data_IF_963875408200
#
_entry.id   IF_963875408200
#
_cell.length_a   1.000
_cell.length_b   1.000
_cell.length_c   1.000
_cell.angle_alpha   90.00
_cell.angle_beta   90.00
_cell.angle_gamma   90.00
#
_symmetry.space_group_name_H-M   'P 1'
#
loop_
_entity.id
_entity.type
_entity.pdbx_description
1 polymer ?
#
# COMPACT_ATOMS: atom_id res chain seq x y z
N UNK A 1 62.01 -43.74 -21.20
CA UNK A 1 60.77 -44.13 -22.02
C UNK A 1 60.56 -45.48 -22.72
N UNK A 2 59.79 -46.16 -21.85
CA UNK A 2 58.77 -46.67 -22.51
C UNK A 2 57.48 -46.88 -21.30
N UNK A 3 56.02 -47.04 -21.44
CA UNK A 3 55.36 -46.86 -21.00
C UNK A 3 54.76 -48.69 -20.72
N UNK A 4 53.20 -48.03 -19.77
CA UNK A 4 52.46 -49.79 -19.69
C UNK A 4 52.77 -49.98 -18.24
N UNK A 5 51.53 -50.54 -17.41
CA UNK A 5 49.88 -50.16 -17.78
C UNK A 5 48.63 -50.11 -16.37
N UNK A 6 48.11 -49.17 -16.66
CA UNK A 6 46.93 -48.93 -15.77
C UNK A 6 45.86 -50.13 -15.72
N UNK A 7 45.60 -50.56 -14.87
CA UNK A 7 44.96 -51.53 -14.78
C UNK A 7 44.31 -51.41 -13.16
N UNK A 8 43.30 -50.67 -13.22
CA UNK A 8 42.48 -50.41 -11.46
C UNK A 8 41.29 -50.73 -11.94
N UNK A 9 40.74 -51.82 -11.40
CA UNK A 9 39.38 -52.80 -11.81
C UNK A 9 38.68 -51.74 -10.73
N UNK A 10 37.18 -51.39 -11.42
CA UNK A 10 36.14 -51.12 -10.70
C UNK A 10 35.10 -51.95 -9.99
N UNK A 11 35.37 -51.72 -8.70
CA UNK A 11 34.66 -53.08 -7.64
C UNK A 11 33.58 -52.42 -7.11
N UNK A 12 32.35 -52.42 -7.64
CA UNK A 12 30.64 -52.43 -7.67
C UNK A 12 30.51 -52.68 -5.77
N UNK A 13 30.86 -51.92 -4.69
CA UNK A 13 29.79 -52.17 -3.71
C UNK A 13 28.89 -51.40 -3.18
N UNK A 14 27.92 -52.29 -3.23
CA UNK A 14 26.06 -51.91 -2.96
C UNK A 14 26.20 -51.41 -1.43
N UNK A 15 25.94 -50.23 -1.23
CA UNK A 15 25.55 -49.77 0.03
C UNK A 15 24.05 -48.99 0.12
N UNK A 16 23.41 -50.00 0.34
CA UNK A 16 21.65 -49.46 0.41
C UNK A 16 21.37 -48.70 1.68
N UNK A 17 21.61 -47.58 0.87
CA UNK A 17 21.00 -46.22 1.40
C UNK A 17 19.38 -46.30 1.73
N UNK A 18 18.83 -46.34 3.16
CA UNK A 18 17.40 -46.25 3.56
C UNK A 18 17.07 -44.77 3.34
N UNK A 19 16.81 -44.33 2.37
CA UNK A 19 16.01 -42.98 1.91
C UNK A 19 14.88 -42.63 2.98
N UNK A 20 14.66 -42.11 4.20
CA UNK A 20 13.95 -41.90 5.03
C UNK A 20 13.22 -40.07 4.67
N UNK A 21 12.16 -40.39 3.77
CA UNK A 21 11.59 -38.95 3.47
C UNK A 21 11.09 -38.46 4.79
N UNK A 22 11.66 -37.75 5.38
CA UNK A 22 11.02 -37.35 6.41
C UNK A 22 10.40 -35.71 5.67
N UNK A 23 9.42 -35.68 4.95
CA UNK A 23 8.66 -34.79 4.27
C UNK A 23 8.08 -34.05 5.49
N UNK A 24 9.52 -33.23 6.18
CA UNK A 24 9.14 -32.02 6.60
C UNK A 24 7.59 -31.00 6.35
N UNK A 25 7.13 -31.24 6.74
CA UNK A 25 5.54 -30.51 6.35
C UNK A 25 5.99 -28.92 7.17
N UNK A 26 5.92 -28.24 6.26
CA UNK A 26 5.81 -26.91 6.49
C UNK A 26 5.05 -26.60 8.33
N UNK A 27 5.85 -26.09 9.26
CA UNK A 27 5.01 -25.60 10.33
C UNK A 27 3.26 -24.80 9.92
N UNK A 28 2.20 -26.01 10.30
CA UNK A 28 0.96 -25.50 9.84
C UNK A 28 0.89 -24.51 11.23
N UNK A 29 0.94 -23.31 10.59
CA UNK A 29 0.80 -22.14 11.05
C UNK A 29 -0.44 -22.61 11.82
N UNK A 30 -0.79 -22.41 13.08
CA UNK A 30 -2.09 -22.59 13.80
C UNK A 30 -2.73 -21.34 13.56
N UNK A 31 -3.45 -21.34 12.64
CA UNK A 31 -4.30 -19.46 12.29
C UNK A 31 -5.28 -20.24 13.31
N UNK A 32 -5.26 -19.54 14.54
CA UNK A 32 -6.24 -19.47 15.67
C UNK A 32 -7.03 -18.36 15.16
N UNK A 33 -8.49 -18.92 14.35
CA UNK A 33 -9.53 -18.16 14.01
C UNK A 33 -10.28 -17.72 14.97
N UNK A 34 -9.98 -16.89 15.89
CA UNK A 34 -10.43 -16.78 17.27
C UNK A 34 -9.79 -15.27 17.71
N UNK A 35 -11.22 -14.35 18.58
CA UNK A 35 -11.11 -13.17 18.85
C UNK A 35 -10.07 -13.13 20.06
N UNK A 36 -8.58 -11.92 19.62
CA UNK A 36 -7.97 -11.91 20.50
C UNK A 36 -8.54 -11.33 22.18
N UNK A 37 -9.82 -11.07 22.12
CA UNK A 37 -10.91 -10.70 23.35
C UNK A 37 -11.76 -11.48 23.48
N UNK A 38 -11.86 -12.89 23.28
CA UNK A 38 -12.81 -13.77 23.79
C UNK A 38 -12.19 -14.41 24.76
N UNK A 39 -13.05 -15.00 25.92
CA UNK A 39 -12.20 -15.65 26.79
C UNK A 39 -12.11 -17.24 25.95
N UNK A 40 -11.06 -18.28 26.67
CA UNK A 40 -10.12 -17.64 27.74
C UNK A 40 -8.45 -16.99 26.85
N UNK A 41 -9.09 -16.66 25.74
CA UNK A 41 -7.86 -15.88 25.08
C UNK A 41 -7.12 -14.77 25.53
N UNK A 42 -8.47 -14.29 26.01
CA UNK A 42 -7.69 -13.02 27.43
C UNK A 42 -6.28 -12.89 27.93
N UNK A 43 -5.80 -14.36 27.90
CA UNK A 43 -4.79 -14.50 28.55
C UNK A 43 -3.51 -13.78 27.70
N UNK A 44 -2.94 -12.13 28.40
CA UNK A 44 -1.78 -11.87 28.67
C UNK A 44 -1.34 -10.64 27.53
N UNK A 45 -1.69 -10.60 26.78
CA UNK A 45 -0.92 -9.77 25.61
C UNK A 45 -1.65 -8.70 24.71
N UNK A 46 -3.11 -8.33 24.76
CA UNK A 46 -3.27 -7.36 23.81
C UNK A 46 -4.63 -7.27 23.96
N UNK A 47 -4.93 -6.38 25.72
CA UNK A 47 -6.20 -5.56 26.08
C UNK A 47 -6.01 -4.59 25.15
N UNK A 48 -6.96 -3.82 24.24
CA UNK A 48 -7.42 -2.41 24.17
C UNK A 48 -6.64 -1.63 24.76
N UNK A 49 -6.77 -0.31 24.62
CA UNK A 49 -6.62 0.49 25.59
C UNK A 49 -7.38 0.69 26.73
N UNK A 50 -9.23 0.61 26.25
CA UNK A 50 -9.78 0.39 27.31
C UNK A 50 -10.32 -0.51 27.95
N UNK A 51 -9.83 -1.60 27.83
CA UNK A 51 -9.98 -3.01 28.72
C UNK A 51 -10.88 -4.04 28.51
N UNK A 52 -11.67 -3.88 27.32
CA UNK A 52 -12.43 -4.24 26.64
C UNK A 52 -12.26 -6.18 26.41
N UNK A 53 -13.52 -6.92 26.88
CA UNK A 53 -13.27 -8.42 26.59
C UNK A 53 -14.70 -8.46 26.10
N UNK A 54 -15.15 -9.38 25.14
CA UNK A 54 -16.12 -10.42 24.51
C UNK A 54 -17.36 -10.33 25.71
N UNK A 55 -18.18 -9.93 25.46
CA UNK A 55 -19.32 -10.55 26.30
C UNK A 55 -19.79 -11.94 25.82
N UNK A 56 -20.78 -13.38 26.46
CA UNK A 56 -21.19 -14.39 25.87
C UNK A 56 -21.65 -13.66 24.52
N UNK A 57 -22.05 -14.15 23.38
CA UNK A 57 -22.76 -14.39 22.21
C UNK A 57 -22.62 -12.46 21.21
N UNK A 58 -21.20 -11.62 22.00
CA UNK A 58 -20.60 -10.97 21.27
C UNK A 58 -20.23 -11.45 19.38
N UNK A 59 -20.93 -10.75 18.49
CA UNK A 59 -20.57 -10.49 17.21
C UNK A 59 -19.03 -10.14 16.88
N UNK A 60 -19.10 -10.94 15.55
CA UNK A 60 -17.23 -10.70 15.54
C UNK A 60 -17.78 -10.42 13.84
N UNK A 61 -16.57 -9.71 13.33
CA UNK A 61 -16.33 -9.30 11.81
C UNK A 61 -14.70 -9.20 11.54
N UNK A 62 -14.78 -9.64 10.53
CA UNK A 62 -13.44 -9.85 9.94
C UNK A 62 -12.70 -9.13 9.10
N UNK A 63 -11.69 -8.84 9.44
CA UNK A 63 -10.59 -7.98 8.67
C UNK A 63 -10.46 -8.04 7.67
N UNK A 64 -10.60 -7.78 6.48
CA UNK A 64 -10.79 -7.92 5.10
C UNK A 64 -8.70 -8.02 4.86
N UNK A 65 -8.23 -7.58 5.69
CA UNK A 65 -6.46 -7.78 5.72
C UNK A 65 -5.90 -9.09 5.94
N UNK A 66 -5.81 -9.04 7.70
CA UNK A 66 -5.20 -10.55 7.85
C UNK A 66 -6.55 -11.56 8.55
N UNK A 67 -7.88 -11.51 7.68
CA UNK A 67 -8.82 -12.34 8.18
C UNK A 67 -8.73 -12.75 9.65
N UNK A 68 -8.57 -12.08 10.54
CA UNK A 68 -8.88 -12.10 11.97
C UNK A 68 -10.19 -11.76 12.71
N UNK A 69 -11.03 -12.41 13.47
CA UNK A 69 -12.14 -11.93 13.63
C UNK A 69 -12.23 -10.83 15.16
N UNK A 70 -12.32 -9.88 15.36
CA UNK A 70 -12.59 -8.43 16.09
C UNK A 70 -14.18 -8.21 16.20
N UNK A 71 -14.27 -7.98 17.88
CA UNK A 71 -15.49 -7.52 18.57
C UNK A 71 -16.49 -6.44 17.19
N UNK A 72 -17.50 -6.59 16.67
CA UNK A 72 -18.30 -5.63 16.03
C UNK A 72 -18.76 -4.70 17.04
N UNK A 73 -18.40 -3.28 16.89
CA UNK A 73 -18.15 -2.40 18.08
C UNK A 73 -18.48 -1.34 17.11
N UNK A 74 -19.05 -1.13 15.84
CA UNK A 74 -19.39 -0.51 15.15
C UNK A 74 -20.21 1.24 14.98
N UNK A 75 -21.04 0.42 15.89
CA UNK A 75 -22.30 1.73 17.05
C UNK A 75 -21.49 2.13 17.82
N UNK A 76 -20.29 2.02 18.65
CA UNK A 76 -19.58 2.54 19.47
C UNK A 76 -19.13 3.85 18.99
N UNK A 77 -19.16 4.82 19.96
CA UNK A 77 -18.58 6.20 19.51
C UNK A 77 -16.83 6.00 19.64
N UNK A 78 -16.27 6.93 18.75
CA UNK A 78 -14.92 6.37 18.77
C UNK A 78 -14.29 5.26 18.12
N UNK A 79 -14.77 4.56 17.68
CA UNK A 79 -14.70 2.92 17.48
C UNK A 79 -14.58 2.85 15.86
N UNK A 80 -13.28 3.21 15.49
CA UNK A 80 -12.88 2.93 13.81
C UNK A 80 -12.89 1.70 13.73
N UNK A 81 -13.99 0.66 13.01
CA UNK A 81 -13.77 -0.79 12.38
C UNK A 81 -13.96 -1.27 10.70
N UNK A 82 -13.88 0.12 10.14
CA UNK A 82 -14.29 0.21 8.83
C UNK A 82 -14.14 1.63 7.92
N UNK A 83 -13.97 0.94 7.00
CA UNK A 83 -13.66 2.19 6.04
C UNK A 83 -14.36 2.91 5.79
N UNK A 84 -14.53 4.64 5.85
CA UNK A 84 -15.36 5.01 5.78
C UNK A 84 -15.60 5.41 4.05
N UNK A 85 -15.06 4.85 3.14
CA UNK A 85 -15.28 5.20 1.61
C UNK A 85 -15.90 4.05 1.70
N UNK A 86 -15.08 2.73 1.29
CA UNK A 86 -15.43 1.33 0.90
C UNK A 86 -16.51 -0.03 1.75
N UNK A 87 -16.68 0.94 3.19
CA UNK A 87 -17.42 0.03 4.00
C UNK A 87 -16.99 -0.77 4.40
N UNK A 88 -15.71 -1.70 4.10
CA UNK A 88 -14.88 -2.86 4.46
C UNK A 88 -14.36 -2.71 5.40
N UNK A 89 -14.21 -3.94 6.58
CA UNK A 89 -13.66 -4.01 7.65
C UNK A 89 -12.31 -4.23 8.40
N UNK A 90 -11.76 -3.37 8.88
CA UNK A 90 -10.36 -3.63 9.20
C UNK A 90 -10.09 -3.48 10.68
N UNK A 91 -9.04 -3.96 11.20
CA UNK A 91 -8.96 -3.98 12.28
C UNK A 91 -7.49 -2.74 13.08
N UNK A 92 -7.14 -2.26 12.36
CA UNK A 92 -5.43 -1.77 12.38
C UNK A 92 -5.62 -0.60 13.85
N UNK A 93 -7.45 0.48 13.34
CA UNK A 93 -6.69 1.49 14.54
C UNK A 93 -7.54 0.90 15.77
N UNK A 94 -8.44 -0.29 15.60
CA UNK A 94 -8.86 -0.70 16.63
C UNK A 94 -8.23 -1.86 17.49
N UNK A 95 -7.38 -2.69 17.18
CA UNK A 95 -5.78 -2.99 17.98
C UNK A 95 -4.98 -2.28 17.40
N UNK A 96 -4.84 -1.19 17.15
CA UNK A 96 -3.47 -0.44 16.76
C UNK A 96 -2.30 -1.32 16.32
N UNK A 97 -2.64 -2.71 16.35
CA UNK A 97 -1.48 -3.27 15.15
C UNK A 97 -2.46 -4.66 14.13
N UNK A 98 -2.56 -4.29 12.84
CA UNK A 98 -3.00 -5.58 12.31
C UNK A 98 -1.93 -6.93 12.08
N UNK A 99 -2.39 -8.13 12.49
CA UNK A 99 -1.67 -9.37 12.27
C UNK A 99 -0.88 -9.94 11.53
N UNK A 100 -1.27 -9.39 9.93
CA UNK A 100 -1.09 -9.89 8.71
C UNK A 100 0.61 -9.13 8.80
N UNK A 101 1.38 -9.75 8.71
CA UNK A 101 3.15 -9.67 8.04
C UNK A 101 3.07 -8.75 7.21
N UNK A 102 3.79 -7.71 7.18
CA UNK A 102 3.84 -6.59 6.21
C UNK A 102 2.95 -6.14 6.06
N UNK A 103 2.22 -5.87 6.86
CA UNK A 103 0.60 -4.45 6.78
C UNK A 103 1.31 -3.48 7.27
N UNK A 104 1.03 -2.14 6.60
CA UNK A 104 1.70 -1.00 6.97
C UNK A 104 0.42 -0.17 7.23
N UNK A 105 -0.53 -0.66 8.39
CA UNK A 105 -1.40 -0.56 8.53
C UNK A 105 -2.76 -0.26 7.55
N UNK A 106 -3.86 -1.29 8.02
CA UNK A 106 -4.99 -1.43 6.66
C UNK A 106 -6.12 -0.80 7.15
N UNK A 107 -5.79 0.20 8.19
CA UNK A 107 -7.09 0.91 8.46
C UNK A 107 -6.60 2.10 9.31
N UNK A 108 -6.39 3.17 8.71
CA UNK A 108 -5.66 4.72 9.08
C UNK A 108 -6.40 6.24 8.59
N UNK A 109 -6.21 6.86 9.24
CA UNK A 109 -6.42 8.23 8.72
C UNK A 109 -5.59 8.63 7.19
N UNK A 110 -5.67 9.45 6.79
CA UNK A 110 -4.94 9.53 5.51
C UNK A 110 -3.68 9.97 5.77
N UNK A 111 -3.69 10.89 6.64
CA UNK A 111 -2.14 11.53 6.84
C UNK A 111 -1.23 10.31 7.67
N UNK A 112 -2.51 9.79 8.10
CA UNK A 112 -0.71 8.46 8.79
C UNK A 112 -0.46 7.48 8.31
N UNK A 113 -0.94 7.19 6.94
CA UNK A 113 -0.36 6.45 6.16
C UNK A 113 1.03 6.01 5.85
N UNK A 114 1.46 4.97 6.03
CA UNK A 114 3.23 4.60 4.88
C UNK A 114 2.40 4.17 3.79
N UNK A 115 2.86 4.70 2.75
CA UNK A 115 2.73 3.48 1.41
C UNK A 115 4.22 3.28 1.11
N UNK A 116 4.23 1.78 0.64
CA UNK A 116 4.93 1.00 0.35
C UNK A 116 5.79 1.85 -1.19
N UNK A 117 7.15 1.86 -1.00
CA UNK A 117 8.29 2.38 -2.37
C UNK A 117 7.52 1.89 -3.55
N UNK A 118 6.35 0.72 -3.75
CA UNK A 118 6.48 0.02 -5.17
C UNK A 118 4.75 1.02 -5.51
N UNK A 119 4.67 1.53 -4.83
CA UNK A 119 3.28 2.13 -5.38
C UNK A 119 3.48 3.49 -5.18
N UNK A 120 5.14 4.18 -5.06
CA UNK A 120 5.68 5.31 -5.66
C UNK A 120 6.13 5.47 -6.70
N UNK A 121 6.14 4.18 -7.57
CA UNK A 121 7.25 4.36 -9.14
C UNK A 121 6.47 4.95 -10.23
N UNK A 122 4.80 4.73 -9.57
CA UNK A 122 3.72 5.28 -10.40
C UNK A 122 2.69 6.17 -10.17
N UNK A 123 2.54 6.39 -8.56
CA UNK A 123 1.98 6.97 -7.83
C UNK A 123 1.08 8.61 -8.55
N UNK A 124 1.90 9.13 -9.52
CA UNK A 124 1.08 10.42 -10.43
C UNK A 124 0.54 9.35 -11.28
N UNK A 125 -0.95 9.74 -11.67
CA UNK A 125 -1.52 8.74 -12.59
C UNK A 125 -1.08 7.92 -13.59
N UNK A 126 -0.39 6.74 -12.89
CA UNK A 126 0.51 5.99 -13.41
C UNK A 126 1.14 6.00 -14.07
N UNK A 127 1.83 7.01 -14.20
CA UNK A 127 3.30 7.78 -15.19
C UNK A 127 4.29 7.81 -14.45
N UNK A 128 5.45 6.73 -14.95
CA UNK A 128 6.73 6.82 -14.24
C UNK A 128 7.61 8.26 -14.70
N UNK A 129 7.20 8.50 -15.56
CA UNK A 129 8.13 10.26 -15.60
C UNK A 129 7.45 11.77 -14.86
N UNK A 130 6.33 11.16 -14.99
CA UNK A 130 6.12 12.92 -14.09
C UNK A 130 5.58 11.92 -12.33
N UNK A 131 5.45 10.81 -12.22
CA UNK A 131 6.45 10.33 -10.79
C UNK A 131 7.59 10.57 -10.46
N UNK A 132 8.54 10.22 -11.56
CA UNK A 132 10.05 11.00 -11.23
C UNK A 132 10.16 12.22 -11.18
N UNK A 133 9.36 13.15 -11.65
CA UNK A 133 9.53 14.49 -11.97
C UNK A 133 9.45 14.74 -10.05
N UNK A 134 8.02 14.63 -9.77
CA UNK A 134 7.56 14.29 -8.03
C UNK A 134 8.89 14.12 -6.98
N UNK A 135 9.31 12.97 -7.44
CA UNK A 135 10.43 12.38 -6.63
C UNK A 135 11.81 13.14 -6.14
N UNK A 136 12.18 13.95 -7.95
CA UNK A 136 12.83 14.16 -7.74
C UNK A 136 12.89 15.93 -7.35
N UNK A 137 11.71 16.44 -7.28
CA UNK A 137 11.35 17.39 -6.65
C UNK A 137 11.45 17.16 -5.08
N UNK A 138 10.99 15.96 -4.29
CA UNK A 138 11.18 15.87 -3.31
C UNK A 138 12.56 15.85 -2.79
N UNK A 139 13.40 15.32 -3.21
CA UNK A 139 14.62 14.52 -3.17
C UNK A 139 15.44 15.96 -2.97
N UNK A 140 15.38 16.97 -4.08
CA UNK A 140 15.98 17.78 -4.05
C UNK A 140 15.49 19.19 -3.01
N UNK A 141 14.31 19.15 -2.28
CA UNK A 141 13.87 19.87 -1.35
C UNK A 141 13.70 19.10 0.32
N UNK A 142 15.09 17.83 0.21
CA UNK A 142 14.79 16.78 1.18
C UNK A 142 13.28 16.83 2.32
N UNK A 143 12.30 16.88 1.00
CA UNK A 143 11.30 16.14 1.50
C UNK A 143 11.08 14.39 0.85
N UNK A 144 10.36 14.06 1.99
CA UNK A 144 9.79 12.41 2.14
C UNK A 144 8.52 12.61 1.34
N UNK A 145 8.15 11.48 0.74
CA UNK A 145 6.71 10.72 0.38
C UNK A 145 5.71 11.02 1.58
N UNK A 146 6.00 10.84 2.88
CA UNK A 146 5.11 11.62 3.78
C UNK A 146 4.85 12.48 4.22
N UNK A 147 6.14 13.70 3.71
CA UNK A 147 5.30 14.93 3.55
C UNK A 147 5.00 15.37 2.69
N UNK A 148 5.15 14.64 1.42
CA UNK A 148 3.79 15.24 0.37
C UNK A 148 2.73 14.92 0.31
N UNK A 149 2.07 13.74 1.37
CA UNK A 149 1.34 13.67 1.60
C UNK A 149 0.54 14.47 2.46
N UNK A 150 1.66 14.75 3.95
CA UNK A 150 0.72 15.75 4.75
C UNK A 150 0.66 17.17 3.96
N UNK A 151 1.45 17.42 3.13
CA UNK A 151 1.56 18.66 2.72
C UNK A 151 -0.07 18.47 1.27
N UNK A 152 -0.68 17.40 0.92
CA UNK A 152 -1.65 16.91 -0.03
C UNK A 152 -2.60 17.16 0.84
N UNK A 153 -2.72 16.87 2.37
CA UNK A 153 -3.99 16.84 2.94
C UNK A 153 -4.24 17.76 3.58
N UNK A 154 -3.02 18.90 4.05
CA UNK A 154 -2.95 20.27 4.32
C UNK A 154 -4.11 21.00 2.93
N UNK A 155 -3.24 20.98 1.72
CA UNK A 155 -3.79 21.35 0.50
C UNK A 155 -5.70 21.55 0.30
N UNK A 156 -5.87 19.67 0.26
CA UNK A 156 -7.02 19.38 0.45
C UNK A 156 -7.69 19.66 1.90
N UNK A 157 -7.88 19.91 3.08
CA UNK A 157 -8.37 20.39 4.00
C UNK A 157 -8.75 22.16 4.30
N UNK A 158 -7.67 22.81 3.11
CA UNK A 158 -7.81 24.06 2.78
C UNK A 158 -8.76 24.45 1.24
N UNK A 159 -9.29 22.95 0.71
CA UNK A 159 -10.30 22.97 -0.38
C UNK A 159 -9.35 23.56 -1.59
N UNK A 160 -7.88 23.23 -1.52
CA UNK A 160 -7.05 23.71 -2.78
C UNK A 160 -6.98 22.68 -3.25
N UNK A 161 -7.58 21.03 -2.78
CA UNK A 161 -7.53 20.31 -3.73
C UNK A 161 -8.47 19.10 -3.07
N UNK A 162 -9.23 18.39 -4.52
CA UNK A 162 -10.16 17.73 -4.31
C UNK A 162 -10.15 15.89 -4.63
N UNK A 163 -10.94 14.78 -4.11
CA UNK A 163 -10.36 13.52 -4.26
C UNK A 163 -11.69 13.11 -4.99
N UNK A 164 -12.44 13.72 -6.66
CA UNK A 164 -13.72 13.87 -7.10
C UNK A 164 -14.02 12.36 -7.33
N UNK A 165 -12.59 11.20 -7.88
CA UNK A 165 -12.99 9.84 -8.08
C UNK A 165 -13.29 9.14 -6.78
N UNK A 166 -13.15 9.24 -5.46
CA UNK A 166 -13.35 8.42 -3.88
C UNK A 166 -14.85 8.68 -3.73
N UNK A 167 -15.45 10.07 -3.64
CA UNK A 167 -16.98 10.20 -3.36
C UNK A 167 -17.53 11.31 -3.89
N UNK A 168 -18.67 10.91 -5.31
CA UNK A 168 -18.97 11.82 -5.90
C UNK A 168 -20.13 13.26 -5.40
N UNK A 169 -20.22 12.75 -4.57
CA UNK A 169 -21.47 13.21 -3.48
C UNK A 169 -20.70 14.39 -2.20
N UNK A 170 -19.24 14.24 -1.72
CA UNK A 170 -19.21 15.14 -0.99
C UNK A 170 -17.42 15.48 -1.26
N UNK A 171 -17.55 16.89 -0.39
CA UNK A 171 -15.99 16.84 0.16
C UNK A 171 -15.18 16.09 0.93
N UNK A 172 -14.37 15.15 0.68
CA UNK A 172 -13.73 13.99 1.12
C UNK A 172 -12.27 15.06 2.31
N UNK A 173 -12.70 15.43 3.93
CA UNK A 173 -11.61 15.71 4.58
C UNK A 173 -10.53 14.84 4.51
N UNK A 174 -9.27 15.53 4.91
CA UNK A 174 -7.81 14.31 5.22
C UNK A 174 -8.32 13.83 6.15
N UNK A 175 -9.36 13.87 7.73
CA UNK A 175 -10.05 13.08 8.70
C UNK A 175 -10.29 12.30 8.46
N UNK A 176 -10.61 11.83 7.00
CA UNK A 176 -11.58 10.26 7.44
C UNK A 176 -10.89 9.49 7.41
N UNK A 177 -11.46 8.33 8.02
CA UNK A 177 -10.45 7.06 8.52
C UNK A 177 -10.57 5.78 7.03
N UNK A 178 -9.72 5.93 6.38
CA UNK A 178 -9.67 4.75 5.28
C UNK A 178 -9.36 3.62 5.66
N UNK A 179 -9.00 2.58 4.92
CA UNK A 179 -8.24 1.90 4.40
C UNK A 179 -7.04 1.69 3.19
N UNK A 180 -5.82 1.07 3.20
CA UNK A 180 -4.79 0.88 2.65
C UNK A 180 -5.30 1.50 1.12
N UNK A 181 -5.86 0.74 0.72
CA UNK A 181 -6.38 0.70 -1.07
C UNK A 181 -6.92 2.03 -1.40
N UNK A 182 -8.19 2.70 -0.40
CA UNK A 182 -8.64 3.69 -0.86
C UNK A 182 -7.77 5.13 -0.74
N UNK A 183 -7.03 4.56 0.76
CA UNK A 183 -6.20 5.80 1.02
C UNK A 183 -4.95 5.68 -0.33
N UNK A 184 -4.44 4.71 -0.89
CA UNK A 184 -3.74 5.06 -1.61
C UNK A 184 -3.97 5.23 -3.46
N UNK A 185 -5.39 5.06 -3.44
CA UNK A 185 -6.12 6.16 -4.45
C UNK A 185 -6.48 7.76 -4.21
N UNK A 186 -6.87 8.28 -3.29
CA UNK A 186 -6.90 9.52 -2.38
C UNK A 186 -5.16 10.12 -2.89
N UNK A 187 -4.18 8.99 -2.18
CA UNK A 187 -3.10 9.60 -2.63
C UNK A 187 -2.53 10.14 -3.98
N UNK A 188 -2.85 9.27 -5.03
CA UNK A 188 -2.45 8.92 -6.17
C UNK A 188 -3.53 10.57 -7.17
N UNK A 189 -4.59 11.13 -6.55
CA UNK A 189 -5.48 11.83 -6.93
C UNK A 189 -4.69 12.84 -6.38
N UNK A 190 -4.58 13.16 -5.25
CA UNK A 190 -3.41 14.38 -4.60
C UNK A 190 -2.07 14.65 -5.02
N UNK A 191 -2.10 13.75 -5.34
CA UNK A 191 -0.15 13.42 -5.76
C UNK A 191 -0.07 14.14 -7.56
N UNK A 192 -1.14 13.57 -8.71
CA UNK A 192 -1.83 14.54 -9.26
C UNK A 192 -1.80 15.87 -9.36
N UNK A 193 -2.74 16.26 -8.87
CA UNK A 193 -3.18 17.48 -8.05
C UNK A 193 -2.09 18.35 -7.66
N UNK A 194 -0.87 17.60 -7.21
CA UNK A 194 0.39 18.44 -6.69
C UNK A 194 0.93 19.06 -8.35
N UNK A 195 1.26 18.04 -8.72
CA UNK A 195 1.77 17.80 -9.87
C UNK A 195 1.68 19.00 -10.78
N UNK A 196 0.46 19.01 -11.05
CA UNK A 196 -0.41 19.63 -11.81
C UNK A 196 -0.02 21.45 -11.62
N UNK A 197 0.20 21.60 -9.71
CA UNK A 197 0.08 22.86 -9.41
C UNK A 197 1.66 23.19 -9.24
N UNK A 198 2.65 22.44 -9.50
CA UNK A 198 3.72 22.73 -9.28
C UNK A 198 4.90 23.74 -10.26
N UNK A 199 5.03 24.55 -10.03
CA UNK A 199 6.17 25.34 -10.50
C UNK A 199 7.05 25.15 -11.60
N UNK A 200 7.19 25.63 -12.56
CA UNK A 200 8.50 24.97 -14.27
C UNK A 200 9.45 24.95 -13.63
N UNK A 201 10.02 26.14 -12.77
CA UNK A 201 11.48 26.46 -12.06
C UNK A 201 11.75 25.53 -11.52
N UNK A 202 10.29 24.28 -10.55
CA UNK A 202 10.41 23.26 -9.63
C UNK A 202 10.62 22.47 -10.50
N UNK A 203 10.62 22.30 -11.63
CA UNK A 203 10.72 20.72 -12.61
C UNK A 203 11.86 20.51 -12.98
N UNK A 204 12.34 19.10 -12.79
CA UNK A 204 13.89 19.11 -12.80
C UNK A 204 13.57 17.60 -13.90
N UNK A 205 14.88 17.14 -14.85
CA UNK A 205 16.06 18.09 -15.20
C UNK A 205 14.82 19.57 -16.28
N UNK A 206 15.71 20.41 -16.65
CA UNK A 206 14.94 21.45 -17.25
C UNK A 206 14.44 20.46 -18.47
N UNK A 207 15.01 19.55 -19.65
CA UNK A 207 14.11 19.39 -20.36
C UNK A 207 12.92 18.78 -20.19
N UNK A 208 12.82 18.74 -18.62
CA UNK A 208 11.14 18.34 -18.51
C UNK A 208 10.57 19.24 -18.27
N UNK A 209 11.14 20.91 -18.00
CA UNK A 209 10.03 21.51 -18.36
C UNK A 209 8.87 21.96 -19.00
N UNK A 210 9.75 21.89 -20.54
CA UNK A 210 9.29 22.80 -21.62
C UNK A 210 8.63 21.32 -22.56
N UNK A 211 8.08 20.59 -21.96
CA UNK A 211 7.23 19.40 -22.70
C UNK A 211 6.00 20.05 -23.61
N UNK A 212 5.33 19.61 -24.39
CA UNK A 212 4.44 19.76 -24.82
C UNK A 212 3.12 18.95 -24.42
N UNK A 213 2.00 19.53 -23.99
CA UNK A 213 0.95 18.75 -23.64
C UNK A 213 0.63 17.62 -24.24
N UNK A 214 0.05 16.75 -23.68
CA UNK A 214 -0.60 15.39 -24.66
C UNK A 214 -2.00 15.77 -24.65
N UNK A 215 -2.40 15.63 -25.94
CA UNK A 215 -3.33 15.79 -26.20
C UNK A 215 -4.91 15.03 -25.58
N UNK A 216 -4.66 13.89 -25.01
CA UNK A 216 -5.08 13.31 -23.85
C UNK A 216 -4.92 13.14 -22.79
N UNK A 217 -3.84 14.08 -22.49
CA UNK A 217 -3.49 14.54 -21.30
C UNK A 217 -3.74 13.65 -19.94
N UNK A 218 -4.50 13.51 -18.71
CA UNK A 218 -4.35 12.24 -17.55
C UNK A 218 -4.95 11.18 -18.38
N UNK A 219 -5.94 11.53 -19.58
CA UNK A 219 -6.85 10.12 -19.48
C UNK A 219 -5.49 9.64 -20.97
N UNK A 220 -4.40 10.46 -21.32
CA UNK A 220 -3.61 9.10 -21.86
C UNK A 220 -3.64 8.05 -21.49
N UNK A 221 -3.70 6.56 -22.72
CA UNK A 221 -3.41 5.43 -22.33
C UNK A 221 -1.83 5.00 -22.75
N UNK A 222 -1.29 5.52 -23.31
CA UNK A 222 -0.22 5.41 -23.79
C UNK A 222 0.99 6.11 -22.95
N UNK A 223 0.65 6.84 -22.13
CA UNK A 223 1.55 6.65 -20.73
C UNK A 223 2.43 5.95 -19.67
N UNK A 224 1.25 5.02 -20.19
CA UNK A 224 1.38 3.81 -18.84
C UNK A 224 2.53 3.06 -19.25
N UNK A 225 2.65 2.81 -20.27
CA UNK A 225 3.23 1.67 -21.14
C UNK A 225 4.62 1.92 -22.11
N UNK A 226 4.46 3.37 -22.92
CA UNK A 226 5.42 3.85 -23.77
C UNK A 226 6.18 4.82 -22.79
N UNK A 227 7.26 4.80 -22.43
CA UNK A 227 8.08 5.57 -21.50
C UNK A 227 8.45 6.70 -22.32
N UNK A 228 9.16 6.51 -23.60
CA UNK A 228 9.38 7.49 -24.78
C UNK A 228 8.40 8.17 -25.30
N UNK A 229 6.73 8.05 -24.81
CA UNK A 229 5.97 9.02 -24.84
C UNK A 229 5.82 9.49 -23.89
N UNK A 230 5.84 8.95 -22.52
CA UNK A 230 5.42 9.62 -21.32
C UNK A 230 7.03 10.81 -21.12
N UNK A 231 7.99 10.56 -21.42
CA UNK A 231 9.34 11.29 -21.41
C UNK A 231 9.07 12.63 -22.75
N UNK A 232 8.96 12.70 -23.55
CA UNK A 232 8.47 13.53 -24.92
C UNK A 232 7.17 14.98 -24.20
N UNK A 233 5.86 14.06 -23.84
CA UNK A 233 4.80 14.93 -23.44
C UNK A 233 4.83 15.19 -22.55
N UNK A 234 4.28 16.22 -21.24
CA UNK A 234 2.92 16.43 -20.39
C UNK A 234 1.89 15.88 -20.11
N UNK A 235 1.77 15.12 -19.19
CA UNK A 235 0.42 14.46 -18.57
C UNK A 235 -0.33 15.06 -17.78
N UNK A 236 0.58 16.50 -16.93
CA UNK A 236 0.04 16.80 -15.74
C UNK A 236 -0.71 17.69 -16.69
N UNK A 237 -1.62 18.24 -17.43
CA UNK A 237 -2.56 18.44 -18.55
C UNK A 237 -3.94 17.81 -18.44
N UNK A 238 -5.07 18.61 -18.89
CA UNK A 238 -6.37 17.99 -19.38
C UNK A 238 -6.18 17.96 -20.51
N UNK A 239 -7.53 16.79 -20.97
CA UNK A 239 -7.62 16.21 -22.38
C UNK A 239 -8.13 16.95 -23.24
N UNK A 240 -7.62 17.44 -24.37
CA UNK A 240 -8.15 18.18 -25.34
C UNK A 240 -8.94 18.05 -26.92
N UNK A 241 -8.60 16.53 -26.96
CA UNK A 241 -8.80 15.71 -27.93
C UNK A 241 -9.67 14.81 -27.30
N UNK A 242 -11.04 14.50 -27.84
CA UNK A 242 -12.17 13.60 -27.74
C UNK A 242 -12.09 12.29 -28.65
#
# INVERSE_FOLDING_TARGET
MDDDDDDDDDDDNHHQIYFNPIIAHPPVVNIRFVCRQCPPQAVVAIVPADGFQCPVNQNHILCQCCVQPMPDRRDEADIHQHCEICKQFFCNIYFQQCSRVGCLGCLNHLRDFNFSHHHLTNFVNDNPVESQIVQDYLTNNNKTIRDLLIECCDRLDRNEFTCPGIDPNAAVPSSKVVCYKCGLKMFKELAYQFRVHMKQDDVFPVIMRNRDNCYYGRKCRTQYTKIGHAQKLNHACEQTKF
#
